data_IF_233591998294
#
_entry.id   IF_233591998294
#
_cell.length_a   1.000
_cell.length_b   1.000
_cell.length_c   1.000
_cell.angle_alpha   90.00
_cell.angle_beta   90.00
_cell.angle_gamma   90.00
#
_symmetry.space_group_name_H-M   'P 1'
#
loop_
_entity.id
_entity.type
_entity.pdbx_description
1 polymer ?
#
# COMPACT_ATOMS: atom_id res chain seq x y z
N UNK A 1 -7.74 8.02 11.29
CA UNK A 1 -7.55 8.07 9.92
C UNK A 1 -7.20 6.37 9.53
N UNK A 2 -6.54 5.80 10.03
CA UNK A 2 -6.02 4.68 9.90
C UNK A 2 -7.17 3.58 9.56
N UNK A 3 -7.75 3.41 10.89
CA UNK A 3 -9.10 3.14 10.80
C UNK A 3 -10.14 3.07 9.62
N UNK A 4 -10.29 4.56 9.16
CA UNK A 4 -10.71 4.97 7.88
C UNK A 4 -10.37 4.18 6.52
N UNK A 5 -8.76 4.07 6.72
CA UNK A 5 -7.73 3.58 5.08
C UNK A 5 -8.40 1.97 5.44
N UNK A 6 -8.27 1.28 6.78
CA UNK A 6 -8.49 -0.37 6.15
C UNK A 6 -10.45 -0.63 6.43
N UNK A 7 -10.91 0.20 6.75
CA UNK A 7 -12.60 0.03 6.37
C UNK A 7 -12.68 0.26 5.09
N UNK A 8 -11.87 1.05 4.35
CA UNK A 8 -12.03 1.74 3.01
C UNK A 8 -11.36 0.55 2.21
N UNK A 9 -10.24 0.02 2.32
CA UNK A 9 -9.53 -0.75 1.54
C UNK A 9 -10.08 -2.58 1.89
N UNK A 10 -11.52 -2.77 2.68
CA UNK A 10 -11.81 -3.97 3.08
C UNK A 10 -10.64 -5.21 4.29
N UNK A 11 -10.05 -4.54 5.05
CA UNK A 11 -9.11 -4.89 5.31
C UNK A 11 -9.68 -5.19 6.95
N UNK A 12 -9.45 -6.71 7.27
CA UNK A 12 -9.55 -6.66 8.86
C UNK A 12 -7.95 -6.38 9.15
N UNK A 13 -8.10 -5.44 10.03
CA UNK A 13 -7.07 -4.77 11.20
C UNK A 13 -6.05 -6.14 11.58
N UNK A 14 -4.94 -5.81 11.03
CA UNK A 14 -3.95 -7.41 11.46
C UNK A 14 -3.38 -6.62 12.91
N UNK A 15 -3.00 -7.92 13.76
CA UNK A 15 -2.51 -7.41 14.80
C UNK A 15 -0.85 -6.74 14.43
N UNK A 16 -0.41 -5.44 14.71
CA UNK A 16 1.01 -5.18 15.04
C UNK A 16 1.95 -5.39 16.01
N UNK A 17 2.50 -5.67 15.49
CA UNK A 17 3.72 -6.23 16.85
C UNK A 17 4.74 -4.88 16.91
N UNK A 18 5.11 -4.56 17.61
CA UNK A 18 6.13 -3.24 17.92
C UNK A 18 7.40 -3.72 18.27
N UNK A 19 8.41 -4.17 17.26
CA UNK A 19 9.75 -4.53 17.50
C UNK A 19 10.83 -3.25 17.76
N UNK A 20 11.61 -3.34 19.22
CA UNK A 20 12.79 -2.77 19.44
C UNK A 20 13.51 -3.30 17.99
N UNK A 21 14.03 -2.66 16.86
CA UNK A 21 14.92 -3.48 15.85
C UNK A 21 16.07 -4.22 16.51
N UNK A 22 16.74 -5.28 16.52
CA UNK A 22 17.71 -6.46 16.97
C UNK A 22 18.86 -4.94 16.67
N UNK A 23 19.54 -4.45 17.58
CA UNK A 23 21.02 -3.51 17.94
C UNK A 23 21.86 -3.28 16.56
N UNK A 24 21.36 -2.93 14.93
CA UNK A 24 21.97 -2.71 14.03
C UNK A 24 22.29 -0.90 14.12
N UNK A 25 22.84 -0.53 14.99
CA UNK A 25 23.28 1.25 15.05
C UNK A 25 23.27 1.07 13.26
N UNK A 26 21.99 1.99 13.07
CA UNK A 26 21.77 2.15 11.24
C UNK A 26 22.35 3.75 11.16
N UNK A 27 23.53 3.72 10.12
CA UNK A 27 24.12 4.98 10.05
C UNK A 27 23.62 5.02 8.43
N UNK A 28 23.54 6.44 8.15
CA UNK A 28 22.19 6.45 7.19
C UNK A 28 23.25 7.00 6.05
N UNK A 29 24.36 6.66 5.82
CA UNK A 29 25.13 6.67 4.33
C UNK A 29 25.19 5.01 4.40
N UNK A 30 25.39 4.55 4.99
CA UNK A 30 26.22 2.77 4.72
C UNK A 30 25.46 2.29 4.05
N UNK A 31 24.19 1.73 4.06
CA UNK A 31 22.73 1.10 3.01
C UNK A 31 22.07 1.44 2.15
N UNK A 32 22.54 2.77 1.91
CA UNK A 32 22.47 3.20 0.50
C UNK A 32 23.06 2.99 -0.09
N UNK A 33 24.49 1.91 -0.09
CA UNK A 33 25.26 1.04 -0.45
C UNK A 33 24.78 0.14 -0.99
N UNK A 34 23.76 -1.05 0.13
CA UNK A 34 23.71 -2.36 -0.07
C UNK A 34 22.30 -2.19 -0.88
N UNK A 35 21.59 -1.90 -1.67
CA UNK A 35 20.54 -1.61 -1.78
C UNK A 35 19.35 -2.11 -1.27
N UNK A 36 19.28 -2.06 -0.14
CA UNK A 36 18.27 -2.89 0.86
C UNK A 36 17.13 -2.09 0.96
N UNK A 37 15.68 -2.30 0.57
CA UNK A 37 14.90 -1.12 0.25
C UNK A 37 14.81 -0.93 1.43
N UNK A 38 13.63 0.85 1.56
CA UNK A 38 13.68 1.11 2.91
C UNK A 38 12.32 0.57 3.68
N UNK A 39 11.40 0.29 2.69
CA UNK A 39 10.30 -0.34 3.55
C UNK A 39 10.51 -1.85 4.38
N UNK A 40 11.35 -2.79 3.30
CA UNK A 40 11.81 -4.23 4.05
C UNK A 40 12.78 -3.88 5.42
N UNK A 41 13.28 -2.19 5.48
CA UNK A 41 14.37 -2.03 6.86
C UNK A 41 13.39 -1.63 7.80
N UNK A 42 11.97 -0.85 7.62
CA UNK A 42 11.26 -0.19 8.60
C UNK A 42 9.96 -1.28 9.04
N UNK A 43 9.63 -2.25 8.53
CA UNK A 43 8.67 -2.86 8.77
C UNK A 43 8.57 -4.45 7.75
N UNK A 44 7.78 -5.17 8.44
CA UNK A 44 7.75 -6.64 7.80
C UNK A 44 6.43 -6.86 7.70
N UNK A 45 5.66 -7.90 7.06
CA UNK A 45 4.73 -8.78 6.71
C UNK A 45 5.13 -9.73 6.42
N UNK A 46 4.64 -10.80 7.79
CA UNK A 46 5.02 -12.34 7.71
C UNK A 46 3.49 -12.85 7.41
N UNK A 47 3.65 -13.32 6.51
CA UNK A 47 2.52 -14.10 5.42
C UNK A 47 2.27 -15.43 6.08
N UNK A 48 3.13 -16.35 6.86
CA UNK A 48 2.88 -17.49 7.20
C UNK A 48 2.63 -16.97 8.33
N UNK A 49 2.73 -16.18 9.25
CA UNK A 49 1.55 -15.88 11.15
C UNK A 49 0.70 -14.79 10.78
N UNK A 50 0.32 -14.74 9.73
CA UNK A 50 -1.04 -13.50 9.25
C UNK A 50 -0.23 -11.78 10.04
N UNK A 51 1.36 -11.16 9.90
CA UNK A 51 1.26 -10.89 11.06
C UNK A 51 1.90 -9.18 10.14
N UNK A 52 1.64 -7.96 10.81
CA UNK A 52 2.38 -6.73 10.62
C UNK A 52 3.65 -6.66 11.48
N UNK A 53 4.92 -6.36 11.39
CA UNK A 53 5.89 -5.84 12.29
C UNK A 53 6.49 -4.42 11.94
N UNK A 54 6.71 -4.04 12.77
CA UNK A 54 6.71 -2.58 12.70
C UNK A 54 8.35 -2.33 13.38
N UNK A 55 9.16 -1.48 13.01
CA UNK A 55 10.40 -1.30 13.06
C UNK A 55 10.72 -0.01 13.65
N UNK A 56 10.15 0.49 15.26
CA UNK A 56 10.16 1.26 15.48
C UNK A 56 11.67 2.29 15.73
N UNK A 57 12.75 1.81 16.16
CA UNK A 57 14.11 2.26 16.18
C UNK A 57 14.43 2.35 14.50
N UNK A 58 13.99 1.99 13.75
CA UNK A 58 14.93 2.09 12.38
C UNK A 58 13.69 3.27 11.74
N UNK A 59 12.74 3.53 12.14
CA UNK A 59 11.95 4.25 11.86
C UNK A 59 12.56 6.03 12.40
N UNK A 60 12.71 5.84 13.59
CA UNK A 60 13.29 6.92 14.38
C UNK A 60 14.37 7.74 13.46
N UNK A 61 15.55 6.46 13.51
CA UNK A 61 16.81 6.32 12.79
C UNK A 61 16.56 7.31 11.87
N UNK A 62 15.67 7.34 10.52
CA UNK A 62 15.85 7.13 9.03
C UNK A 62 15.01 8.68 9.47
N UNK A 63 13.71 8.78 9.82
CA UNK A 63 13.44 10.57 10.60
C UNK A 63 14.54 11.11 10.82
N UNK A 64 15.52 11.02 11.42
CA UNK A 64 16.87 12.12 12.28
C UNK A 64 17.56 11.96 11.04
N UNK A 65 17.79 10.86 9.97
CA UNK A 65 18.25 11.21 8.97
C UNK A 65 17.89 12.46 7.69
N UNK A 66 16.55 12.04 7.77
CA UNK A 66 15.79 13.19 6.80
C UNK A 66 15.95 14.57 7.29
N UNK A 67 15.59 14.79 8.47
CA UNK A 67 15.53 15.97 9.33
C UNK A 67 17.48 16.56 9.40
N UNK A 68 18.10 15.63 9.85
CA UNK A 68 19.36 16.42 9.71
C UNK A 68 20.08 16.51 8.69
N UNK A 69 19.48 16.21 6.92
CA UNK A 69 19.65 16.19 5.75
C UNK A 69 19.03 17.55 4.71
N UNK A 70 17.91 17.92 6.07
CA UNK A 70 17.01 18.98 5.64
C UNK A 70 16.05 19.01 4.15
N UNK A 71 15.58 17.23 4.17
CA UNK A 71 14.94 16.45 3.18
C UNK A 71 13.35 16.93 4.29
N UNK A 72 12.39 17.54 3.22
CA UNK A 72 11.16 17.84 3.33
C UNK A 72 11.12 19.00 4.88
N UNK A 73 12.47 20.21 4.36
CA UNK A 73 12.25 21.32 5.85
C UNK A 73 10.69 22.03 5.66
N UNK A 74 10.20 22.06 4.43
CA UNK A 74 8.89 22.75 4.36
C UNK A 74 7.67 21.68 5.74
N UNK A 75 7.83 20.32 5.68
CA UNK A 75 7.07 19.48 6.23
C UNK A 75 8.19 19.63 8.16
N UNK A 76 9.32 19.56 8.07
CA UNK A 76 9.61 20.11 9.55
C UNK A 76 9.24 21.30 9.91
N UNK A 77 9.05 22.10 9.48
CA UNK A 77 8.74 23.72 9.67
C UNK A 77 7.24 23.55 10.06
N UNK A 78 6.34 22.55 9.62
CA UNK A 78 5.38 22.66 9.71
C UNK A 78 4.78 22.20 11.03
N UNK A 79 5.35 20.51 11.13
CA UNK A 79 5.27 19.72 11.88
C UNK A 79 6.46 19.54 13.16
N UNK A 80 6.35 18.26 13.67
CA UNK A 80 7.50 18.24 15.20
C UNK A 80 7.73 16.80 14.23
N UNK A 81 9.29 16.53 14.65
CA UNK A 81 9.75 15.65 13.68
C UNK A 81 9.68 14.62 14.53
N UNK A 82 8.86 14.42 15.73
CA UNK A 82 7.81 13.12 16.38
C UNK A 82 6.61 12.96 15.76
N UNK A 83 6.25 14.03 14.82
CA UNK A 83 4.71 14.32 14.07
C UNK A 83 5.49 13.10 12.73
N UNK A 84 6.44 13.72 12.28
CA UNK A 84 6.24 13.00 10.87
C UNK A 84 6.91 11.86 10.69
N UNK A 85 7.92 11.10 12.35
CA UNK A 85 8.18 9.79 12.80
C UNK A 85 6.68 9.37 12.42
N UNK A 86 5.44 9.37 13.20
CA UNK A 86 4.64 8.95 13.37
C UNK A 86 3.78 9.11 12.10
N UNK A 87 4.04 10.00 10.59
CA UNK A 87 3.88 9.70 9.70
C UNK A 87 4.38 8.45 8.84
N UNK A 88 6.16 8.19 9.22
CA UNK A 88 6.28 7.54 8.89
C UNK A 88 5.91 6.04 9.43
N UNK A 89 5.91 6.19 10.07
CA UNK A 89 5.34 4.92 10.75
C UNK A 89 4.17 4.36 10.09
N UNK A 90 3.15 5.11 10.03
CA UNK A 90 1.54 4.87 9.24
C UNK A 90 1.81 4.55 8.01
N UNK A 91 2.94 5.15 7.37
CA UNK A 91 3.19 4.75 5.85
C UNK A 91 3.62 3.33 5.93
N UNK A 92 4.73 2.98 6.39
CA UNK A 92 5.53 1.94 6.75
C UNK A 92 4.04 0.65 7.37
N UNK A 93 3.03 1.02 8.15
CA UNK A 93 2.20 0.18 8.43
C UNK A 93 0.94 0.06 7.15
N UNK A 94 1.03 1.09 6.43
CA UNK A 94 0.53 0.57 5.23
C UNK A 94 0.85 -0.43 4.34
N UNK A 95 1.83 0.35 4.23
CA UNK A 95 2.95 -0.89 2.86
C UNK A 95 3.01 -2.39 2.84
N UNK A 96 3.03 -2.53 4.49
CA UNK A 96 2.72 -4.25 5.23
C UNK A 96 1.35 -4.54 4.94
N UNK A 97 0.70 -3.62 5.27
CA UNK A 97 -0.80 -3.90 5.03
C UNK A 97 -1.13 -4.55 3.62
N UNK A 98 -0.33 -3.73 2.38
CA UNK A 98 -0.55 -3.31 1.15
C UNK A 98 0.09 -5.12 0.74
N UNK A 99 1.01 -5.32 1.16
CA UNK A 99 1.41 -6.86 1.23
C UNK A 99 0.62 -7.67 1.39
N UNK A 100 -0.30 -7.22 2.72
CA UNK A 100 -0.89 -8.76 3.14
C UNK A 100 -2.67 -8.38 2.64
N UNK A 101 -3.13 -6.71 1.80
CA UNK A 101 -4.32 -7.03 1.32
C UNK A 101 -4.11 -7.83 -0.10
N UNK A 102 -2.97 -7.72 -1.12
CA UNK A 102 -2.45 -8.25 -2.20
C UNK A 102 -2.36 -9.97 -1.99
N UNK A 103 -2.35 -10.16 -0.69
CA UNK A 103 -1.94 -11.62 -0.45
C UNK A 103 -3.44 -12.60 0.52
N UNK A 104 -3.94 -11.95 0.91
CA UNK A 104 -5.23 -12.23 2.14
C UNK A 104 -6.43 -11.26 1.87
N UNK A 105 -6.28 -10.62 0.85
CA UNK A 105 -7.22 -9.50 0.93
C UNK A 105 -8.53 -9.90 0.02
N UNK A 106 -10.12 -9.78 0.62
CA UNK A 106 -11.40 -10.91 -0.57
C UNK A 106 -11.54 -9.33 -1.66
N UNK A 107 -11.82 -9.83 -2.91
CA UNK A 107 -12.26 -9.38 -3.77
C UNK A 107 -13.58 -9.60 -3.46
N UNK A 108 -14.48 -9.03 -3.01
CA UNK A 108 -16.25 -8.59 -3.38
C UNK A 108 -16.69 -9.10 -4.66
N UNK A 109 -15.82 -8.61 -5.40
CA UNK A 109 -16.01 -8.05 -7.19
C UNK A 109 -15.58 -9.48 -8.08
N UNK A 110 -17.00 -9.76 -8.43
CA UNK A 110 -16.68 -10.66 -9.79
C UNK A 110 -17.44 -12.00 -9.36
N UNK A 111 -17.85 -12.31 -8.19
CA UNK A 111 -18.40 -13.68 -8.19
C UNK A 111 -17.68 -14.91 -7.66
N UNK A 112 -16.18 -14.48 -7.42
CA UNK A 112 -15.15 -15.94 -6.88
C UNK A 112 -15.86 -15.83 -5.35
N UNK A 113 -16.99 -16.53 -5.08
CA UNK A 113 -16.78 -16.56 -3.95
C UNK A 113 -15.91 -17.97 -2.87
N UNK A 114 -14.54 -17.98 -3.49
CA UNK A 114 -13.75 -18.75 -3.10
C UNK A 114 -12.37 -17.75 -3.15
N UNK A 115 -12.29 -17.37 -2.00
CA UNK A 115 -10.80 -16.76 -1.50
C UNK A 115 -9.93 -17.72 -0.99
N UNK A 116 -9.45 -17.94 -1.33
CA UNK A 116 -8.17 -19.01 -1.30
C UNK A 116 -7.02 -17.78 -1.08
N UNK A 117 -6.11 -17.79 -0.38
CA UNK A 117 -5.08 -17.36 -0.34
C UNK A 117 -4.34 -16.99 -1.72
N UNK A 118 -4.05 -16.08 -1.92
CA UNK A 118 -3.37 -16.05 -3.48
C UNK A 118 -1.58 -16.15 -2.71
N UNK A 119 -1.55 -17.58 -3.10
CA UNK A 119 -0.50 -18.67 -2.81
C UNK A 119 0.77 -18.04 -3.35
N UNK A 120 0.22 -17.74 -5.13
CA UNK A 120 0.91 -17.21 -6.05
C UNK A 120 1.66 -16.29 -5.62
N UNK A 121 0.84 -15.10 -5.30
CA UNK A 121 1.52 -13.82 -4.53
C UNK A 121 2.57 -14.11 -3.81
N UNK A 122 2.68 -15.36 -2.96
CA UNK A 122 3.80 -14.76 -1.70
C UNK A 122 4.96 -15.93 -2.62
N UNK A 123 4.91 -16.49 -3.53
CA UNK A 123 5.97 -16.86 -4.30
C UNK A 123 6.12 -16.08 -5.44
N UNK A 124 5.88 -14.81 -5.54
CA UNK A 124 6.22 -14.02 -7.05
C UNK A 124 7.50 -13.52 -6.27
N UNK A 125 7.86 -13.02 -7.37
CA UNK A 125 9.16 -12.25 -7.76
C UNK A 125 8.93 -10.47 -6.31
N UNK A 126 10.14 -10.01 -5.90
CA UNK A 126 9.99 -8.84 -5.39
C UNK A 126 9.55 -8.11 -6.54
N UNK A 127 10.06 -7.97 -7.85
CA UNK A 127 9.91 -7.00 -8.91
C UNK A 127 8.32 -7.00 -8.96
N UNK A 128 7.03 -7.70 -9.01
CA UNK A 128 6.08 -7.56 -9.12
C UNK A 128 5.37 -7.23 -7.80
N UNK A 129 5.87 -7.98 -6.64
CA UNK A 129 5.49 -7.42 -5.53
C UNK A 129 5.39 -5.85 -4.76
N UNK A 130 6.18 -5.76 -5.14
CA UNK A 130 6.81 -4.51 -3.97
C UNK A 130 6.20 -3.36 -4.80
N UNK A 131 6.09 -3.18 -6.03
CA UNK A 131 5.10 -2.20 -6.85
C UNK A 131 3.96 -1.94 -6.88
N UNK A 132 3.09 -3.42 -6.69
CA UNK A 132 2.15 -3.63 -6.08
C UNK A 132 2.05 -3.24 -4.83
N UNK A 133 2.45 -3.19 -4.14
CA UNK A 133 2.40 -2.52 -2.70
C UNK A 133 2.26 -1.21 -2.82
N UNK A 134 3.54 -0.26 -3.07
CA UNK A 134 3.60 0.90 -2.99
C UNK A 134 2.56 1.56 -3.73
N UNK A 135 2.20 1.11 -5.04
CA UNK A 135 0.73 1.58 -6.07
C UNK A 135 -0.33 1.63 -5.01
N UNK A 136 -0.52 0.58 -4.31
CA UNK A 136 -1.43 0.91 -3.23
C UNK A 136 -1.71 1.54 -2.20
N UNK A 137 -0.41 1.77 -1.54
CA UNK A 137 -0.22 2.66 -0.75
C UNK A 137 -0.54 3.78 -0.91
N UNK A 138 0.12 4.49 -2.42
CA UNK A 138 0.12 5.42 -3.06
C UNK A 138 -1.23 5.93 -3.75
N UNK A 139 -2.23 4.86 -4.19
CA UNK A 139 -3.44 5.17 -4.48
C UNK A 139 -4.28 5.57 -3.22
N UNK A 140 -4.22 5.17 -1.89
CA UNK A 140 -4.95 5.45 -0.87
C UNK A 140 -4.41 6.83 0.10
N UNK A 141 -3.12 7.07 -0.29
CA UNK A 141 -3.03 8.71 -0.11
C UNK A 141 -3.36 9.57 -1.11
N UNK A 142 -3.12 9.25 -2.32
CA UNK A 142 -4.41 10.29 -3.11
C UNK A 142 -5.63 10.29 -3.16
N UNK A 143 -6.23 9.13 -2.88
CA UNK A 143 -7.94 9.28 -3.15
C UNK A 143 -8.37 9.94 -1.64
N UNK A 144 -7.54 9.83 -0.39
CA UNK A 144 -7.37 10.84 0.82
C UNK A 144 -7.33 11.91 0.92
N UNK A 145 -6.62 12.31 -0.13
CA UNK A 145 -5.76 13.94 -0.59
C UNK A 145 -5.32 14.46 0.85
N UNK A 146 -4.21 13.20 1.13
CA UNK A 146 -3.22 13.50 2.68
C UNK A 146 -2.06 14.42 1.71
N UNK A 147 -1.72 15.41 1.64
CA UNK A 147 -1.00 15.81 0.44
C UNK A 147 0.63 15.78 1.54
N UNK A 148 0.39 15.88 2.81
CA UNK A 148 1.83 16.09 3.70
C UNK A 148 2.22 14.71 3.43
N UNK A 149 1.61 13.31 3.66
CA UNK A 149 1.87 12.28 3.54
C UNK A 149 2.23 11.68 2.36
N UNK A 150 1.73 12.47 0.96
CA UNK A 150 2.23 12.10 -0.34
C UNK A 150 3.55 12.78 -0.28
N UNK A 151 3.59 13.73 0.11
CA UNK A 151 5.60 14.18 0.30
C UNK A 151 6.27 13.37 0.60
N UNK A 152 5.88 12.91 2.56
CA UNK A 152 6.71 12.07 3.00
C UNK A 152 6.85 10.90 2.08
N UNK A 153 6.16 10.36 1.59
CA UNK A 153 5.63 8.80 1.03
C UNK A 153 6.91 8.97 -0.31
N UNK A 154 6.74 10.03 -1.00
CA UNK A 154 7.45 10.28 -2.74
C UNK A 154 8.95 10.19 -2.06
N UNK A 155 9.41 10.58 -0.87
CA UNK A 155 10.80 11.67 -0.52
C UNK A 155 11.55 10.13 -0.11
N UNK A 156 10.44 9.24 0.82
CA UNK A 156 10.94 7.81 1.31
C UNK A 156 11.57 6.90 -0.18
N UNK A 157 10.36 6.64 -1.02
CA UNK A 157 10.49 5.84 -2.19
C UNK A 157 12.01 6.68 -2.76
N UNK A 158 12.57 7.27 -2.88
CA UNK A 158 13.47 7.47 -3.34
C UNK A 158 14.82 6.61 -2.85
N UNK A 159 14.45 6.20 -1.39
CA UNK A 159 15.33 5.18 -1.10
C UNK A 159 15.35 3.79 -1.10
N UNK A 160 14.02 3.40 -2.19
CA UNK A 160 14.03 2.10 -2.67
C UNK A 160 14.54 1.88 -3.88
N UNK A 161 14.73 0.62 -4.33
CA UNK A 161 15.79 0.11 -5.26
C UNK A 161 14.66 0.44 -6.70
N UNK A 162 15.21 0.80 -7.67
CA UNK A 162 14.43 1.22 -8.85
C UNK A 162 12.96 0.52 -9.20
N UNK A 163 13.29 -0.59 -8.93
CA UNK A 163 12.30 -1.68 -9.09
C UNK A 163 10.79 -1.40 -8.62
N UNK A 164 11.40 -1.04 -7.11
CA UNK A 164 9.95 -1.05 -6.42
C UNK A 164 9.13 0.41 -7.04
N UNK A 165 10.16 1.41 -7.60
CA UNK A 165 9.34 2.81 -8.39
C UNK A 165 8.38 2.47 -9.77
N UNK A 166 8.72 1.13 -9.93
CA UNK A 166 7.74 1.00 -11.21
C UNK A 166 6.04 0.35 -11.25
N UNK A 167 5.78 1.22 -10.09
CA UNK A 167 4.68 1.84 -9.68
C UNK A 167 3.75 2.91 -10.24
N UNK A 168 5.17 3.87 -10.46
CA UNK A 168 4.43 5.08 -11.48
C UNK A 168 4.16 4.64 -12.85
N UNK A 169 4.56 3.48 -13.17
CA UNK A 169 4.21 3.12 -14.56
C UNK A 169 2.27 2.76 -14.35
N UNK A 170 2.08 1.69 -13.63
CA UNK A 170 0.94 1.75 -13.19
C UNK A 170 -0.04 2.95 -12.71
N UNK A 171 0.43 4.19 -12.37
CA UNK A 171 -0.29 5.00 -12.37
C UNK A 171 -0.46 5.68 -13.55
N UNK A 172 0.65 5.92 -14.00
CA UNK A 172 0.34 6.91 -15.23
C UNK A 172 -0.50 5.86 -16.58
N UNK A 173 -0.48 4.86 -16.06
CA UNK A 173 -1.11 4.08 -17.10
C UNK A 173 -2.67 3.95 -16.93
N UNK A 174 -3.13 4.20 -15.58
CA UNK A 174 -4.47 4.15 -15.34
C UNK A 174 -4.80 5.88 -15.09
N UNK A 175 -4.16 6.95 -14.91
CA UNK A 175 -3.82 8.35 -15.19
C UNK A 175 -4.36 8.68 -16.60
N UNK A 176 -4.02 8.01 -17.63
CA UNK A 176 -4.18 8.35 -19.22
C UNK A 176 -5.22 8.11 -19.39
N UNK A 177 -5.89 6.69 -19.15
CA UNK A 177 -7.31 6.47 -19.34
C UNK A 177 -8.56 6.86 -18.27
N UNK A 178 -8.68 7.24 -17.18
CA UNK A 178 -9.52 7.14 -16.10
C UNK A 178 -10.03 8.46 -15.40
N UNK A 179 -9.57 9.63 -16.29
CA UNK A 179 -9.89 10.89 -15.29
C UNK A 179 -11.64 11.31 -15.26
N UNK A 180 -12.32 10.65 -15.38
CA UNK A 180 -13.90 10.51 -14.42
C UNK A 180 -14.50 9.25 -13.52
N UNK A 181 -13.88 8.08 -14.00
CA UNK A 181 -14.79 7.31 -12.81
C UNK A 181 -13.59 7.38 -11.68
N UNK A 182 -13.88 8.15 -11.16
CA UNK A 182 -13.05 8.26 -9.38
C UNK A 182 -12.39 7.16 -9.12
N UNK A 183 -10.95 7.59 -8.62
CA UNK A 183 -10.52 7.17 -7.69
C UNK A 183 -10.06 6.34 -7.17
N UNK A 184 -10.80 4.97 -7.20
CA UNK A 184 -10.97 3.93 -6.54
C UNK A 184 -10.58 2.73 -7.30
N UNK A 185 -9.43 2.33 -7.50
CA UNK A 185 -8.13 1.41 -8.74
C UNK A 185 -7.73 0.57 -7.74
N UNK A 186 -7.56 0.31 -6.74
CA UNK A 186 -7.06 -1.01 -5.95
C UNK A 186 -7.75 -2.24 -5.72
N UNK A 187 -8.90 -2.04 -6.06
CA UNK A 187 -9.78 -3.48 -5.64
C UNK A 187 -10.09 -3.66 -7.32
N UNK A 188 -10.07 -2.97 -8.32
CA UNK A 188 -9.93 -3.64 -10.16
C UNK A 188 -8.68 -4.00 -10.54
N UNK A 189 -7.68 -3.47 -9.72
CA UNK A 189 -6.10 -3.63 -9.85
C UNK A 189 -5.68 -5.37 -9.12
N UNK A 190 -6.01 -5.31 -8.22
CA UNK A 190 -6.19 -6.63 -7.63
C UNK A 190 -6.78 -7.55 -7.83
N UNK A 191 -8.02 -7.12 -8.57
CA UNK A 191 -8.94 -8.11 -9.63
C UNK A 191 -8.26 -8.98 -11.09
N UNK A 192 -7.63 -7.88 -11.46
CA UNK A 192 -6.57 -8.50 -12.46
C UNK A 192 -5.76 -9.05 -12.27
N UNK A 193 -4.98 -9.21 -11.03
CA UNK A 193 -3.65 -9.57 -10.28
C UNK A 193 -4.48 -10.96 -10.08
N UNK A 194 -5.26 -11.08 -9.81
CA UNK A 194 -5.78 -12.91 -9.30
C UNK A 194 -6.59 -13.35 -10.26
N UNK A 195 -7.57 -12.71 -11.17
CA UNK A 195 -7.76 -13.64 -12.45
C UNK A 195 -7.43 -13.55 -12.99
N UNK A 196 -6.26 -13.14 -13.37
CA UNK A 196 -5.05 -13.66 -14.30
C UNK A 196 -4.00 -14.20 -13.49
N UNK A 197 -3.19 -15.58 -14.57
CA UNK A 197 -1.41 -15.75 -14.07
C UNK A 197 -1.12 -14.61 -14.07
N UNK A 198 -0.56 -13.84 -13.27
CA UNK A 198 0.27 -12.61 -13.47
C UNK A 198 1.55 -13.08 -12.34
N UNK A 199 2.82 -13.42 -13.34
CA UNK A 199 3.68 -13.41 -13.06
C UNK A 199 5.42 -13.16 -12.81
N UNK A 200 4.41 -11.57 -13.23
CA UNK A 200 5.90 -10.40 -14.15
C UNK A 200 4.85 -9.28 -13.85
N UNK A 201 5.56 -8.08 -13.82
CA UNK A 201 5.04 -6.88 -13.80
C UNK A 201 4.95 -6.13 -15.03
N UNK A 202 5.66 -6.45 -16.33
CA UNK A 202 5.17 -6.29 -17.60
C UNK A 202 4.09 -7.08 -18.38
N UNK A 203 3.77 -8.28 -17.49
CA UNK A 203 2.42 -8.77 -17.50
C UNK A 203 1.40 -8.32 -16.76
N UNK A 204 1.56 -8.08 -15.57
CA UNK A 204 0.44 -6.62 -15.32
C UNK A 204 0.20 -5.76 -15.83
N UNK A 205 1.22 -4.84 -16.17
CA UNK A 205 1.44 -3.67 -17.44
C UNK A 205 0.52 -3.91 -17.97
N UNK A 206 0.64 -5.24 -19.00
CA UNK A 206 -0.24 -5.28 -20.19
C UNK A 206 -1.53 -5.34 -19.91
N UNK A 207 -2.19 -6.06 -18.67
CA UNK A 207 -3.64 -6.68 -18.63
C UNK A 207 -4.24 -5.55 -18.09
N UNK A 208 -3.40 -4.87 -17.74
CA UNK A 208 -4.40 -3.27 -16.81
C UNK A 208 -4.65 -2.45 -18.45
N UNK A 209 -5.67 -3.04 -18.35
CA UNK A 209 -6.50 -2.23 -19.37
C UNK A 209 -7.86 -1.86 -19.09
N UNK A 210 -8.73 -0.76 -20.14
CA UNK A 210 -9.89 -0.10 -19.79
C UNK A 210 -11.16 -1.16 -19.33
N UNK A 211 -11.13 -1.79 -20.88
CA UNK A 211 -12.17 -2.84 -21.00
C UNK A 211 -12.41 -3.87 -19.13
N UNK A 212 -10.97 -4.61 -19.06
CA UNK A 212 -10.78 -5.21 -17.62
C UNK A 212 -11.43 -4.68 -16.63
N UNK A 213 -11.03 -3.55 -15.71
CA UNK A 213 -11.21 -2.88 -15.00
C UNK A 213 -12.63 -2.05 -15.19
N UNK A 214 -12.96 -1.69 -16.03
CA UNK A 214 -14.09 -1.10 -15.76
C UNK A 214 -15.47 -2.21 -15.11
N UNK A 215 -15.62 -2.90 -15.40
CA UNK A 215 -16.58 -3.65 -15.12
C UNK A 215 -16.20 -4.03 -13.49
N UNK A 216 -15.39 -4.31 -13.11
CA UNK A 216 -14.58 -4.46 -11.36
C UNK A 216 -14.80 -3.03 -10.86
N UNK A 217 -14.83 -1.92 -11.69
CA UNK A 217 -14.71 -0.98 -10.78
C UNK A 217 -16.20 -0.31 -10.79
N UNK A 218 -16.89 -0.54 -11.82
CA UNK A 218 -18.85 -0.85 -11.35
C UNK A 218 -18.96 -1.33 -10.36
N UNK A 219 -18.62 -2.44 -10.33
CA UNK A 219 -19.27 -3.31 -9.47
C UNK A 219 -18.51 -2.77 -7.65
N UNK A 220 -17.49 -2.15 -7.79
CA UNK A 220 -16.81 -1.71 -6.43
C UNK A 220 -18.03 -0.95 -5.92
N UNK A 221 -18.01 0.36 -6.98
CA UNK A 221 -18.90 1.33 -6.98
C UNK A 221 -20.22 0.76 -6.40
N UNK A 222 -20.92 -0.26 -6.90
CA UNK A 222 -22.36 -0.58 -6.54
C UNK A 222 -22.37 -1.54 -5.62
N UNK A 223 -20.88 -2.04 -4.94
CA UNK A 223 -21.04 -2.80 -3.48
C UNK A 223 -21.24 -1.88 -2.49
N UNK A 224 -20.37 -0.71 -2.45
CA UNK A 224 -20.13 0.39 -1.32
C UNK A 224 -21.29 0.78 -1.27
N UNK A 225 -22.41 1.04 -2.54
CA UNK A 225 -23.91 1.22 -2.22
C UNK A 225 -24.64 0.75 -1.46
N UNK A 226 -24.44 -0.36 -1.51
CA UNK A 226 -25.13 -1.83 -1.14
C UNK A 226 -25.06 -2.16 0.55
N UNK A 227 -23.10 -1.60 0.50
CA UNK A 227 -23.16 -1.92 2.21
C UNK A 227 -23.58 -0.56 2.83
N UNK A 228 -23.71 0.58 1.96
CA UNK A 228 -24.54 1.92 3.21
C UNK A 228 -25.23 2.11 2.75
N UNK A 229 -26.37 0.63 2.42
CA UNK A 229 -28.06 0.41 2.36
C UNK A 229 -27.71 -0.15 4.40
N UNK A 230 -28.39 0.60 5.26
CA UNK A 230 -28.63 -0.15 6.23
C UNK A 230 -29.04 -0.96 6.24
N UNK A 231 -28.60 -2.48 6.90
CA UNK A 231 -29.35 -3.64 6.86
C UNK A 231 -30.39 -3.54 7.20
N UNK A 232 -31.23 -4.16 6.23
CA UNK A 232 -32.90 -4.28 5.66
C UNK A 232 -33.14 -5.40 6.67
N UNK A 233 -32.96 -5.41 8.21
CA UNK A 233 -33.61 -5.54 9.37
C UNK A 233 -34.46 -4.48 10.38
N UNK A 234 -34.48 -3.26 9.72
CA UNK A 234 -35.09 -1.91 10.39
C UNK A 234 -36.89 -1.69 10.29
N UNK A 235 -37.14 -2.58 9.29
CA UNK A 235 -38.52 -2.60 8.73
C UNK A 235 -38.95 -4.18 8.84
N UNK A 236 -39.56 -4.29 10.33
CA UNK A 236 -40.49 -5.22 10.79
C UNK A 236 -40.94 -4.41 11.98
N UNK A 237 -41.91 -3.71 11.35
CA UNK A 237 -43.41 -3.13 12.43
C UNK A 237 -44.15 -4.07 12.29
#
# INVERSE_FOLDING_TARGET
MLLKLCDFLGIAYLPVDERESLERKFTFPQRLVDKIPIWDILGEYDAINKKVSIYGNAIESFTEALYQQKVLDDIFQKYSKDFVTLIIHELVRLHEHAHALAHCGKLVFGGAENCEEWKEFLNAPKELKEPIAEFIVYAAIKENKFEDMEKIFLEADKFTPAFYQRWKELEKKIAEKWIEIGKRHIAPILGVIRGEKIDSFDKLLSEVTYDKLQPMLVESILYQFAEKRPPSSFFQI
#
